data_IF_485812937784
#
_entry.id   IF_485812937784
#
_cell.length_a   1.000
_cell.length_b   1.000
_cell.length_c   1.000
_cell.angle_alpha   90.00
_cell.angle_beta   90.00
_cell.angle_gamma   90.00
#
_symmetry.space_group_name_H-M   'P 1'
#
loop_
_entity.id
_entity.type
_entity.pdbx_description
1 polymer ?
#
# COMPACT_ATOMS: atom_id res chain seq x y z
N UNK A 1 2.07 13.23 -5.12
CA UNK A 1 3.52 14.34 -4.53
C UNK A 1 4.47 13.51 -4.25
N UNK A 2 4.14 12.62 -3.20
CA UNK A 2 5.52 11.30 -2.77
C UNK A 2 6.06 10.45 -3.59
N UNK A 3 5.35 10.00 -4.78
CA UNK A 3 6.06 9.25 -6.08
C UNK A 3 6.66 10.43 -6.62
N UNK A 4 6.47 11.45 -7.03
CA UNK A 4 8.17 12.57 -7.33
C UNK A 4 8.90 12.86 -6.61
N UNK A 5 8.72 12.95 -5.09
CA UNK A 5 10.05 13.18 -4.04
C UNK A 5 10.92 11.78 -4.12
N UNK A 6 10.56 10.40 -4.13
CA UNK A 6 11.11 9.28 -4.09
C UNK A 6 12.23 9.14 -4.48
N UNK A 7 12.09 9.15 -6.04
CA UNK A 7 12.57 9.34 -7.43
C UNK A 7 13.86 10.99 -7.25
N UNK A 8 13.23 11.69 -6.62
CA UNK A 8 14.18 13.21 -7.10
C UNK A 8 16.09 12.94 -6.31
N UNK A 9 16.02 12.38 -5.08
CA UNK A 9 17.21 12.77 -4.66
C UNK A 9 18.10 11.62 -5.05
N UNK A 10 18.51 10.59 -5.22
CA UNK A 10 19.17 9.42 -5.42
C UNK A 10 19.55 8.71 -6.86
N UNK A 11 18.27 9.04 -7.40
CA UNK A 11 17.85 8.41 -8.66
C UNK A 11 18.47 9.59 -9.77
N UNK A 12 17.79 10.39 -9.20
CA UNK A 12 18.01 11.93 -10.39
C UNK A 12 19.56 12.35 -10.56
N UNK A 13 20.07 12.54 -9.33
CA UNK A 13 21.65 12.65 -9.72
C UNK A 13 22.83 11.45 -10.21
N UNK A 14 22.52 10.33 -9.89
CA UNK A 14 23.00 9.29 -10.80
C UNK A 14 22.24 9.20 -12.44
N UNK A 15 20.93 9.63 -12.69
CA UNK A 15 20.05 9.63 -13.82
C UNK A 15 21.48 10.96 -14.85
N UNK A 16 21.21 12.28 -13.85
CA UNK A 16 22.42 12.91 -14.30
C UNK A 16 23.44 13.09 -14.90
N UNK A 17 23.87 12.15 -14.04
CA UNK A 17 25.70 11.84 -14.34
C UNK A 17 25.94 10.60 -15.43
N UNK A 18 25.03 9.91 -15.26
CA UNK A 18 24.69 8.61 -16.62
C UNK A 18 24.75 9.34 -17.83
N UNK A 19 24.05 9.86 -18.35
CA UNK A 19 23.31 10.92 -19.37
C UNK A 19 25.09 12.18 -20.14
N UNK A 20 26.08 12.08 -19.02
CA UNK A 20 27.30 12.71 -19.63
C UNK A 20 28.19 11.94 -20.38
N UNK A 21 28.56 10.66 -20.11
CA UNK A 21 29.03 9.75 -20.70
C UNK A 21 28.51 9.11 -22.55
N UNK A 22 27.21 8.19 -21.92
CA UNK A 22 26.72 7.82 -23.47
C UNK A 22 26.95 7.95 -24.38
N UNK A 23 27.32 7.44 -25.56
CA UNK A 23 27.47 8.10 -26.75
C UNK A 23 26.55 7.19 -27.75
N UNK A 24 25.64 5.95 -27.50
CA UNK A 24 25.08 5.56 -28.19
C UNK A 24 23.72 4.79 -27.33
N UNK A 25 22.66 4.68 -27.84
CA UNK A 25 21.34 4.11 -27.64
C UNK A 25 21.34 2.80 -26.87
N UNK A 26 22.48 1.41 -27.37
CA UNK A 26 23.21 0.74 -26.47
C UNK A 26 22.96 0.59 -24.93
N UNK A 27 24.37 1.65 -25.27
CA UNK A 27 25.09 2.03 -23.61
C UNK A 27 23.97 3.10 -22.65
N UNK A 28 23.18 3.92 -23.56
CA UNK A 28 22.50 4.28 -22.46
C UNK A 28 21.16 3.65 -21.84
N UNK A 29 20.77 2.53 -22.62
CA UNK A 29 19.83 1.48 -22.14
C UNK A 29 20.73 0.35 -21.12
N UNK A 30 22.00 0.27 -21.39
CA UNK A 30 22.82 -0.74 -20.28
C UNK A 30 22.86 0.26 -19.01
N UNK A 31 22.87 1.32 -19.47
CA UNK A 31 23.46 2.37 -17.92
C UNK A 31 22.24 2.57 -17.01
N UNK A 32 20.93 2.82 -18.12
CA UNK A 32 19.58 2.46 -16.98
C UNK A 32 19.42 1.38 -17.05
N UNK A 33 19.40 -0.07 -17.38
CA UNK A 33 19.15 -1.11 -16.39
C UNK A 33 20.43 -1.64 -15.32
N UNK A 34 21.13 -1.11 -15.24
CA UNK A 34 22.46 -1.14 -14.18
C UNK A 34 21.79 -0.05 -12.87
N UNK A 35 21.36 0.85 -13.20
CA UNK A 35 20.65 1.93 -12.50
C UNK A 35 19.29 1.63 -11.72
N UNK A 36 18.75 0.94 -12.66
CA UNK A 36 17.02 0.34 -11.97
C UNK A 36 17.37 -0.74 -11.28
N UNK A 37 18.80 -1.80 -11.35
CA UNK A 37 18.76 -2.90 -10.57
C UNK A 37 19.59 -2.20 -9.10
N UNK A 38 20.24 -1.36 -9.18
CA UNK A 38 20.81 -0.56 -8.15
C UNK A 38 19.50 -0.25 -7.23
N UNK A 39 18.30 0.46 -8.02
CA UNK A 39 17.76 0.74 -7.32
C UNK A 39 16.77 -0.27 -6.32
N UNK A 40 16.87 -1.48 -6.65
CA UNK A 40 16.35 -2.44 -6.06
C UNK A 40 15.03 -2.78 -6.97
N UNK A 41 14.85 -2.69 -8.04
CA UNK A 41 13.56 -3.25 -8.74
C UNK A 41 14.29 -4.97 -9.45
N UNK A 42 13.07 -5.60 -9.12
CA UNK A 42 13.33 -6.96 -9.99
C UNK A 42 13.86 -6.95 -11.14
N UNK A 43 14.79 -8.12 -11.58
CA UNK A 43 15.04 -7.93 -12.92
C UNK A 43 13.92 -8.41 -13.95
N UNK A 44 13.16 -8.90 -13.99
CA UNK A 44 11.91 -9.53 -14.80
C UNK A 44 11.03 -7.61 -14.78
N UNK A 45 10.81 -6.77 -13.37
CA UNK A 45 10.40 -5.49 -14.33
C UNK A 45 11.29 -4.74 -14.94
N UNK A 46 12.56 -4.59 -14.46
CA UNK A 46 13.30 -3.97 -15.24
C UNK A 46 13.72 -4.40 -16.64
N UNK A 47 13.58 -5.68 -17.06
CA UNK A 47 13.66 -6.30 -18.14
C UNK A 47 12.44 -5.51 -19.05
N UNK A 48 11.33 -5.59 -18.60
CA UNK A 48 10.31 -5.03 -19.23
C UNK A 48 10.05 -3.34 -19.21
N UNK A 49 11.11 -3.09 -18.76
CA UNK A 49 11.05 -1.44 -18.49
C UNK A 49 11.93 -1.10 -19.85
N UNK A 50 13.23 -1.73 -19.86
CA UNK A 50 14.20 -1.23 -20.70
C UNK A 50 13.92 -1.72 -22.29
N UNK A 51 12.93 -3.20 -22.54
CA UNK A 51 12.74 -3.40 -23.63
C UNK A 51 11.57 -2.27 -23.89
N UNK A 52 11.02 -1.80 -23.17
CA UNK A 52 9.53 -0.58 -23.34
C UNK A 52 9.93 0.54 -23.83
N UNK A 53 11.30 0.88 -23.04
CA UNK A 53 12.09 2.05 -23.50
C UNK A 53 12.59 1.70 -24.82
N UNK A 54 13.21 0.53 -24.72
CA UNK A 54 13.99 0.43 -26.22
C UNK A 54 13.01 0.70 -27.71
N UNK A 55 11.98 0.26 -27.65
CA UNK A 55 11.03 0.41 -28.49
C UNK A 55 10.50 1.31 -28.90
N UNK A 56 10.54 2.43 -28.07
CA UNK A 56 9.74 3.97 -27.74
C UNK A 56 11.38 4.87 -28.46
N UNK A 57 11.94 4.38 -27.82
CA UNK A 57 13.60 5.40 -28.28
C UNK A 57 14.43 5.26 -29.32
N UNK A 58 13.24 4.44 -30.54
CA UNK A 58 13.80 4.36 -32.33
C UNK A 58 13.94 5.83 -32.50
N UNK A 59 12.81 7.07 -32.35
CA UNK A 59 13.09 8.22 -32.48
C UNK A 59 13.55 9.32 -31.74
N UNK A 60 14.66 8.94 -30.68
CA UNK A 60 14.99 9.93 -29.30
C UNK A 60 16.16 10.04 -29.36
N UNK A 61 16.75 10.72 -29.50
CA UNK A 61 18.50 10.90 -29.19
C UNK A 61 18.78 12.07 -28.09
N UNK A 62 17.88 12.74 -27.58
CA UNK A 62 18.13 13.54 -26.52
C UNK A 62 18.45 13.36 -24.67
N UNK A 63 18.91 13.46 -24.27
CA UNK A 63 18.78 12.72 -22.37
C UNK A 63 17.78 13.24 -21.83
N UNK A 64 16.77 14.34 -21.94
CA UNK A 64 15.51 14.64 -21.59
C UNK A 64 14.55 13.31 -21.82
N UNK A 65 14.55 13.13 -22.76
CA UNK A 65 14.08 12.42 -23.91
C UNK A 65 13.84 10.68 -22.82
N UNK A 66 15.13 10.08 -22.72
CA UNK A 66 15.14 9.13 -22.30
C UNK A 66 14.51 9.19 -20.66
N UNK A 67 15.17 10.46 -20.15
CA UNK A 67 14.45 10.70 -18.78
C UNK A 67 12.55 10.75 -18.55
N UNK A 68 12.33 11.14 -19.24
CA UNK A 68 10.88 11.38 -19.77
C UNK A 68 10.26 9.94 -20.04
N UNK A 69 10.93 9.01 -20.97
CA UNK A 69 10.54 7.44 -21.04
C UNK A 69 10.31 6.92 -20.08
N UNK A 70 11.70 6.98 -19.59
CA UNK A 70 12.02 6.52 -17.86
C UNK A 70 10.55 6.45 -16.94
N UNK A 71 10.25 8.04 -17.04
CA UNK A 71 9.29 8.40 -15.91
C UNK A 71 8.02 7.62 -16.77
N UNK A 72 7.61 7.91 -17.80
CA UNK A 72 6.51 7.28 -18.41
C UNK A 72 6.64 5.36 -18.06
N UNK A 73 7.20 4.83 -18.90
CA UNK A 73 7.50 3.74 -18.16
C UNK A 73 7.12 3.25 -16.36
N UNK A 74 8.08 3.77 -15.72
CA UNK A 74 7.88 3.94 -14.22
C UNK A 74 5.85 4.27 -13.67
N UNK A 75 5.93 5.56 -14.17
CA UNK A 75 4.49 5.43 -13.71
C UNK A 75 3.34 4.72 -14.74
N UNK A 76 3.57 3.81 -16.01
CA UNK A 76 2.59 2.87 -16.32
C UNK A 76 2.65 1.62 -15.41
N UNK A 77 3.35 1.49 -14.76
CA UNK A 77 3.52 0.47 -14.01
C UNK A 77 2.52 0.64 -13.24
N UNK A 78 2.01 2.11 -12.32
CA UNK A 78 0.76 2.45 -11.20
C UNK A 78 -0.63 2.66 -12.38
N UNK A 79 -0.54 2.66 -13.72
CA UNK A 79 -1.79 2.94 -14.55
C UNK A 79 -2.32 1.86 -15.20
N UNK A 80 -3.54 2.13 -15.04
CA UNK A 80 -4.63 0.86 -15.20
C UNK A 80 -5.49 0.71 -13.68
N UNK A 81 -4.70 0.70 -12.77
CA UNK A 81 -4.92 0.86 -11.45
C UNK A 81 -5.99 2.00 -10.99
N UNK A 82 -7.38 1.39 -10.60
CA UNK A 82 -8.31 1.99 -9.80
C UNK A 82 -8.07 3.49 -9.26
N UNK A 83 -8.70 4.65 -9.69
CA UNK A 83 -8.61 5.82 -8.94
C UNK A 83 -9.04 6.40 -7.86
N UNK A 84 -9.89 5.98 -7.48
CA UNK A 84 -10.90 5.96 -6.19
C UNK A 84 -10.93 4.58 -5.51
N UNK A 85 -10.15 4.71 -4.30
CA UNK A 85 -10.22 4.05 -3.32
C UNK A 85 -11.55 3.75 -2.11
N UNK A 86 -12.48 4.61 -2.46
CA UNK A 86 -14.02 4.30 -1.67
C UNK A 86 -14.87 4.72 -3.27
N UNK A 87 -16.41 4.07 -3.01
CA UNK A 87 -17.28 3.93 -3.61
C UNK A 87 -17.69 5.83 -3.66
N UNK A 88 -18.04 6.23 -4.68
CA UNK A 88 -19.10 7.42 -4.51
C UNK A 88 -20.15 7.85 -3.65
N UNK A 89 -20.56 7.81 -2.94
CA UNK A 89 -22.07 8.52 -1.75
C UNK A 89 -22.37 7.36 -1.62
N UNK A 90 -21.45 6.53 -0.71
CA UNK A 90 -22.00 5.35 0.00
C UNK A 90 -21.24 4.97 1.17
N UNK A 91 -21.76 3.94 1.52
CA UNK A 91 -21.21 3.54 2.93
C UNK A 91 -19.94 2.17 2.12
N UNK A 92 -18.89 2.59 3.11
CA UNK A 92 -18.05 1.72 2.82
C UNK A 92 -17.00 0.63 3.86
N UNK A 93 -16.66 0.31 3.53
CA UNK A 93 -15.76 -0.70 4.63
C UNK A 93 -14.31 -1.07 3.90
N UNK A 94 -13.04 -0.58 4.65
CA UNK A 94 -11.59 -0.93 4.13
C UNK A 94 -10.84 -2.19 5.18
N UNK A 95 -10.59 -3.22 4.98
CA UNK A 95 -10.09 -4.07 6.02
C UNK A 95 -8.68 -4.05 5.51
N UNK A 96 -7.60 -3.56 6.67
CA UNK A 96 -6.35 -3.32 6.20
C UNK A 96 -5.56 -4.34 6.80
N UNK A 97 -4.60 -4.75 6.23
CA UNK A 97 -4.06 -6.37 6.20
C UNK A 97 -2.68 -6.45 5.75
N UNK A 98 -1.49 -7.09 6.58
CA UNK A 98 0.06 -7.00 6.02
C UNK A 98 0.49 -7.50 7.35
N UNK A 99 1.86 -7.82 7.75
CA UNK A 99 2.78 -8.23 8.56
C UNK A 99 2.51 -7.09 10.02
N UNK A 100 3.31 -8.02 11.12
CA UNK A 100 3.46 -6.81 12.11
C UNK A 100 4.67 -5.90 11.88
N UNK A 101 4.26 -4.86 12.12
CA UNK A 101 5.08 -3.49 12.08
C UNK A 101 5.25 -3.07 10.37
N UNK A 102 4.22 -3.48 9.94
CA UNK A 102 3.83 -3.29 7.95
C UNK A 102 3.81 -1.41 8.35
N UNK A 103 2.96 -1.26 9.41
CA UNK A 103 2.40 0.24 9.40
C UNK A 103 1.15 0.22 9.47
N UNK A 104 0.17 -0.71 9.59
CA UNK A 104 -1.51 -1.07 9.72
C UNK A 104 -2.03 -0.08 10.52
N UNK A 105 -1.60 -0.05 11.67
CA UNK A 105 -2.21 1.09 13.18
C UNK A 105 -2.23 2.31 12.31
N UNK A 106 -0.86 2.41 12.32
CA UNK A 106 -0.75 4.25 11.99
C UNK A 106 -1.33 4.71 10.96
N UNK A 107 -1.77 3.76 9.43
CA UNK A 107 -1.68 4.07 8.40
C UNK A 107 -3.70 3.85 8.21
N UNK A 108 -4.12 2.57 9.25
CA UNK A 108 -5.61 3.40 9.94
C UNK A 108 -5.84 4.54 10.40
N UNK A 109 -5.07 5.10 11.37
CA UNK A 109 -5.37 6.66 11.88
C UNK A 109 -4.90 7.47 10.92
N UNK A 110 -3.99 7.27 9.93
CA UNK A 110 -3.85 8.71 8.74
C UNK A 110 -4.65 8.52 7.73
N UNK A 111 -5.80 7.42 7.22
CA UNK A 111 -6.71 6.93 6.88
C UNK A 111 -7.50 7.50 7.42
N UNK A 112 -8.42 7.74 8.54
CA UNK A 112 -9.40 7.97 9.01
C UNK A 112 -9.20 9.25 9.16
N UNK A 113 -7.81 9.69 9.53
CA UNK A 113 -8.02 11.36 9.16
C UNK A 113 -8.37 11.74 8.03
N UNK A 114 -7.99 11.22 6.95
CA UNK A 114 -7.65 12.01 5.51
C UNK A 114 -9.34 11.81 4.76
N UNK A 115 -9.88 11.12 5.61
CA UNK A 115 -11.23 10.46 5.57
C UNK A 115 -12.28 11.77 5.82
N UNK A 116 -12.17 11.71 6.98
CA UNK A 116 -12.58 13.06 8.23
C UNK A 116 -12.27 14.23 7.41
N UNK A 117 -11.42 14.38 7.22
CA UNK A 117 -11.10 16.24 6.73
C UNK A 117 -11.76 16.29 5.57
N UNK A 118 -12.35 15.28 4.43
CA UNK A 118 -13.21 15.31 3.49
C UNK A 118 -14.97 14.77 3.96
N UNK A 119 -14.84 14.79 4.89
CA UNK A 119 -16.58 15.05 5.24
C UNK A 119 -17.15 13.76 5.27
N UNK A 120 -16.25 12.57 5.50
CA UNK A 120 -16.49 11.89 6.02
C UNK A 120 -16.88 11.36 7.24
N UNK A 121 -17.75 10.53 8.01
CA UNK A 121 -17.79 10.43 9.25
C UNK A 121 -17.28 8.72 9.00
N UNK A 122 -16.20 8.35 10.12
CA UNK A 122 -15.18 7.24 10.05
C UNK A 122 -15.52 6.82 11.54
N UNK A 123 -15.65 4.90 11.15
CA UNK A 123 -15.34 4.48 12.26
C UNK A 123 -14.09 3.75 12.81
N UNK A 124 -13.43 3.75 13.58
CA UNK A 124 -12.77 2.88 13.78
C UNK A 124 -12.17 1.31 14.15
N UNK A 125 -12.29 -0.01 14.08
CA UNK A 125 -12.27 -1.39 14.61
C UNK A 125 -10.63 -1.56 14.77
N UNK A 126 -10.62 -1.54 16.14
CA UNK A 126 -9.48 -2.37 16.68
C UNK A 126 -8.98 -3.78 17.16
N UNK A 127 -9.19 -4.98 15.60
CA UNK A 127 -9.00 -6.28 15.54
C UNK A 127 -7.58 -6.88 15.76
N UNK A 128 -6.64 -6.01 16.03
CA UNK A 128 -5.27 -6.79 16.65
C UNK A 128 -5.56 -7.21 18.03
N UNK A 129 -6.07 -7.77 18.35
CA UNK A 129 -6.92 -7.98 19.59
C UNK A 129 -5.64 -8.86 20.09
N UNK A 130 -4.80 -9.46 20.10
CA UNK A 130 -2.75 -10.58 20.20
C UNK A 130 -1.80 -9.33 21.02
N UNK A 131 -2.07 -8.45 20.79
CA UNK A 131 -1.13 -7.01 20.91
C UNK A 131 -1.61 -6.49 22.09
N UNK A 132 -0.88 -6.34 23.32
CA UNK A 132 -0.62 -5.75 24.36
C UNK A 132 -1.31 -4.23 23.73
N UNK A 133 -0.52 -4.09 23.47
CA UNK A 133 -0.31 -2.23 22.58
C UNK A 133 -1.02 -2.46 20.90
N UNK A 134 -1.94 -3.34 20.58
CA UNK A 134 -2.25 -3.16 19.20
C UNK A 134 -3.72 -2.60 19.42
N UNK A 135 -4.86 -2.94 20.33
CA UNK A 135 -5.98 -2.16 20.42
C UNK A 135 -5.70 -0.76 21.10
N UNK A 136 -4.75 -0.76 22.55
CA UNK A 136 -4.59 0.78 22.87
C UNK A 136 -4.14 1.62 21.81
N UNK A 137 -3.18 1.33 20.74
CA UNK A 137 -2.70 1.73 20.11
C UNK A 137 -3.43 2.47 19.25
N UNK A 138 -4.71 1.76 18.70
CA UNK A 138 -5.65 2.47 17.79
C UNK A 138 -6.79 3.23 18.49
N UNK A 139 -6.44 3.28 19.76
CA UNK A 139 -7.69 4.14 20.28
C UNK A 139 -7.07 5.36 20.93
N UNK A 140 -5.52 5.18 21.41
CA UNK A 140 -5.05 6.50 21.45
C UNK A 140 -5.11 7.51 20.36
N UNK A 141 -4.87 6.84 18.90
CA UNK A 141 -5.03 7.29 17.89
C UNK A 141 -6.55 7.93 17.60
N UNK A 142 -7.89 7.59 17.83
CA UNK A 142 -8.87 7.69 18.18
C UNK A 142 -8.81 8.73 19.06
N UNK A 143 -8.97 8.90 20.30
CA UNK A 143 -9.16 10.05 21.02
C UNK A 143 -8.47 11.17 20.38
N UNK A 144 -7.33 10.80 20.04
CA UNK A 144 -6.13 12.04 19.42
C UNK A 144 -7.13 12.82 18.11
N UNK A 145 -7.66 12.28 17.39
CA UNK A 145 -8.11 12.48 16.40
C UNK A 145 -9.64 12.72 16.03
N UNK A 146 -10.38 12.73 17.20
CA UNK A 146 -11.50 12.49 17.67
C UNK A 146 -12.00 11.63 16.72
N UNK A 147 -12.05 10.83 16.51
CA UNK A 147 -12.34 9.22 15.66
C UNK A 147 -12.91 8.49 16.70
N UNK A 148 -14.60 7.88 16.85
CA UNK A 148 -14.71 6.42 17.69
C UNK A 148 -14.17 5.35 17.02
N UNK A 149 -13.60 4.85 18.05
CA UNK A 149 -12.97 3.27 17.82
C UNK A 149 -13.47 2.24 18.31
N UNK A 150 -14.37 0.97 18.02
CA UNK A 150 -14.68 -0.36 18.73
C UNK A 150 -13.24 -1.10 18.36
N UNK A 151 -12.90 -1.65 19.86
CA UNK A 151 -12.50 -2.31 20.51
C UNK A 151 -12.80 -3.63 21.57
N UNK A 152 -12.25 -5.01 21.19
CA UNK A 152 -12.29 -5.87 22.53
C UNK A 152 -11.59 -5.53 23.33
N UNK A 153 -11.64 -6.27 24.74
CA UNK A 153 -10.26 -6.86 25.42
C UNK A 153 -9.56 -7.59 24.79
N UNK A 154 -8.39 -7.52 25.45
CA UNK A 154 -7.33 -8.16 25.29
C UNK A 154 -7.49 -10.19 25.24
N UNK A 155 -7.26 -10.46 24.14
CA UNK A 155 -7.56 -11.76 23.70
C UNK A 155 -9.02 -12.23 23.41
N UNK A 156 -9.88 -10.64 23.14
CA UNK A 156 -11.10 -11.21 22.64
C UNK A 156 -11.14 -11.84 20.82
N UNK A 157 -12.10 -12.73 20.63
CA UNK A 157 -12.16 -13.07 19.48
C UNK A 157 -12.36 -11.64 17.97
N UNK A 158 -11.45 -11.49 17.09
CA UNK A 158 -11.16 -10.85 16.29
C UNK A 158 -12.56 -10.56 15.52
N UNK A 159 -13.15 -11.40 15.25
CA UNK A 159 -14.01 -11.75 14.66
C UNK A 159 -15.63 -10.92 15.32
N UNK A 160 -15.32 -11.01 16.83
CA UNK A 160 -16.24 -10.41 17.47
C UNK A 160 -16.00 -9.00 17.38
N UNK A 161 -14.97 -8.68 17.47
CA UNK A 161 -14.67 -6.98 17.25
C UNK A 161 -15.51 -6.55 16.02
N UNK A 162 -14.86 -6.98 14.71
CA UNK A 162 -15.18 -6.64 13.45
C UNK A 162 -16.69 -6.54 13.47
N UNK A 163 -17.58 -7.78 14.24
CA UNK A 163 -19.04 -7.56 14.30
C UNK A 163 -19.98 -6.81 14.73
N UNK A 164 -19.14 -6.64 15.78
CA UNK A 164 -19.95 -5.47 16.91
C UNK A 164 -19.26 -3.81 15.83
N UNK A 165 -18.44 -3.95 15.47
CA UNK A 165 -18.05 -2.32 14.71
C UNK A 165 -19.07 -2.30 13.74
N UNK A 166 -19.19 -3.09 13.02
CA UNK A 166 -20.18 -3.57 11.43
C UNK A 166 -21.91 -3.37 12.03
N UNK A 167 -22.04 -3.81 13.60
CA UNK A 167 -23.56 -2.94 13.91
C UNK A 167 -23.43 -1.58 14.07
N UNK A 168 -22.14 -1.48 14.51
CA UNK A 168 -21.73 0.35 15.37
C UNK A 168 -22.13 1.34 13.72
N UNK A 169 -21.07 0.45 12.64
CA UNK A 169 -21.36 1.05 11.49
C UNK A 169 -22.74 1.69 10.84
N UNK A 170 -23.16 0.73 10.94
CA UNK A 170 -24.72 0.29 10.17
C UNK A 170 -25.85 1.08 10.75
N UNK A 171 -25.93 0.95 12.43
CA UNK A 171 -26.66 1.51 13.40
C UNK A 171 -26.47 3.33 13.84
N UNK A 172 -25.08 3.34 13.40
CA UNK A 172 -24.99 4.99 14.09
C UNK A 172 -24.30 5.58 12.12
N UNK A 173 -24.64 5.08 11.13
CA UNK A 173 -24.87 5.47 10.17
C UNK A 173 -23.44 6.24 9.34
N UNK A 174 -22.47 5.71 10.06
CA UNK A 174 -21.18 5.94 9.37
C UNK A 174 -20.86 5.46 7.78
N UNK A 175 -20.23 6.40 7.20
CA UNK A 175 -19.77 6.17 5.98
C UNK A 175 -18.68 5.52 5.95
N UNK A 176 -17.80 5.52 6.51
CA UNK A 176 -16.80 4.70 6.39
C UNK A 176 -16.37 3.59 7.64
N UNK A 177 -16.00 2.46 7.82
CA UNK A 177 -15.31 1.72 8.72
C UNK A 177 -13.95 1.11 7.94
N UNK A 178 -13.17 1.35 8.87
CA UNK A 178 -11.78 1.15 8.83
C UNK A 178 -11.41 0.32 9.98
N UNK A 179 -11.10 -0.82 9.30
CA UNK A 179 -10.66 -1.93 10.28
C UNK A 179 -9.25 -2.51 10.55
N UNK A 180 -8.20 -2.46 11.70
CA UNK A 180 -7.08 -2.72 11.78
C UNK A 180 -6.76 -4.36 12.30
N UNK A 181 -6.46 -5.09 11.62
CA UNK A 181 -5.72 -6.40 12.31
C UNK A 181 -4.62 -6.86 12.78
N UNK A 182 -4.25 -7.65 12.97
CA UNK A 182 -3.57 -8.66 13.55
C UNK A 182 -2.50 -8.75 11.73
N UNK A 183 -1.09 -8.59 12.53
CA UNK A 183 -0.33 -9.44 11.07
C UNK A 183 1.09 -10.86 11.52
N UNK A 184 0.22 -11.28 12.18
CA UNK A 184 1.25 -12.80 13.10
C UNK A 184 1.69 -13.52 11.73
N UNK A 185 2.85 -13.29 11.02
CA UNK A 185 3.54 -14.11 10.06
C UNK A 185 3.87 -15.28 10.88
N UNK A 186 4.65 -15.41 12.03
CA UNK A 186 5.50 -16.59 12.65
C UNK A 186 4.20 -17.77 13.21
N UNK A 187 2.80 -17.29 13.34
CA UNK A 187 1.81 -18.81 12.70
C UNK A 187 0.90 -18.45 11.67
N UNK A 188 1.57 -18.47 10.19
CA UNK A 188 0.87 -18.14 9.15
C UNK A 188 -0.50 -18.48 8.84
N UNK A 189 -0.86 -19.91 9.33
CA UNK A 189 -1.93 -20.58 8.95
C UNK A 189 -3.11 -20.52 9.88
N UNK A 190 -2.74 -19.83 11.30
CA UNK A 190 -3.55 -19.10 12.33
C UNK A 190 -4.10 -17.40 11.53
N UNK A 191 -3.02 -16.94 11.03
CA UNK A 191 -3.37 -15.85 10.67
C UNK A 191 -4.54 -16.00 9.72
N UNK A 192 -3.97 -16.48 8.47
CA UNK A 192 -4.96 -16.87 7.22
C UNK A 192 -6.55 -17.61 7.40
N UNK A 193 -6.45 -18.28 8.46
CA UNK A 193 -7.54 -18.74 8.87
C UNK A 193 -8.71 -17.21 9.82
N UNK A 194 -8.28 -17.01 10.46
CA UNK A 194 -8.79 -15.58 10.95
C UNK A 194 -9.08 -14.39 10.10
N UNK A 195 -8.13 -14.12 9.25
CA UNK A 195 -8.61 -13.00 8.15
C UNK A 195 -9.60 -13.50 7.12
N UNK A 196 -9.42 -14.90 6.84
CA UNK A 196 -10.89 -15.61 5.92
C UNK A 196 -11.93 -15.43 7.36
N UNK A 197 -11.86 -16.00 8.05
CA UNK A 197 -13.50 -15.81 9.37
C UNK A 197 -13.76 -14.05 8.78
N UNK A 198 -12.48 -12.82 9.25
CA UNK A 198 -13.13 -11.77 9.49
C UNK A 198 -13.70 -10.97 7.77
N UNK A 199 -13.54 -11.83 6.83
CA UNK A 199 -13.70 -11.45 5.52
C UNK A 199 -14.92 -12.25 5.30
N UNK A 200 -15.32 -13.04 5.46
CA UNK A 200 -16.56 -14.07 5.70
C UNK A 200 -17.96 -13.12 6.82
N UNK A 201 -17.56 -12.75 7.30
CA UNK A 201 -18.02 -11.93 8.45
C UNK A 201 -18.59 -10.78 7.82
N UNK A 202 -17.97 -9.63 7.33
CA UNK A 202 -18.17 -8.62 6.52
C UNK A 202 -19.01 -9.21 5.32
N UNK A 203 -18.06 -9.87 4.39
CA UNK A 203 -19.32 -10.32 3.72
C UNK A 203 -20.91 -10.75 3.67
N UNK A 204 -20.24 -11.59 4.64
CA UNK A 204 -22.72 -11.72 5.26
C UNK A 204 -23.36 -10.48 5.92
N UNK A 205 -22.77 -10.12 6.32
CA UNK A 205 -23.35 -8.23 6.83
C UNK A 205 -23.46 -7.45 6.32
N UNK A 206 -22.09 -7.03 5.26
CA UNK A 206 -22.43 -6.35 4.49
C UNK A 206 -22.41 -6.78 2.44
N UNK A 207 -23.08 -7.58 2.82
CA UNK A 207 -23.28 -8.32 1.02
C UNK A 207 -23.28 -7.22 -0.40
N UNK A 208 -24.58 -5.96 0.13
CA UNK A 208 -24.12 -5.23 -1.07
C UNK A 208 -23.47 -3.65 -0.46
N UNK A 209 -22.73 -3.28 0.12
CA UNK A 209 -22.07 -2.78 0.39
C UNK A 209 -20.59 -3.23 -0.28
N UNK A 210 -19.63 -1.57 -0.62
CA UNK A 210 -18.37 -2.05 -1.19
C UNK A 210 -17.46 -2.23 -0.05
N UNK A 211 -16.82 -3.46 0.09
CA UNK A 211 -15.62 -4.22 1.54
C UNK A 211 -14.22 -4.13 0.20
N UNK A 212 -13.69 -3.32 0.45
CA UNK A 212 -12.08 -3.30 0.03
C UNK A 212 -11.16 -4.01 0.86
N UNK A 213 -10.48 -4.84 0.39
CA UNK A 213 -9.09 -5.31 0.97
C UNK A 213 -7.58 -4.69 1.15
N UNK A 214 -7.48 -3.97 1.50
CA UNK A 214 -6.02 -3.08 1.66
C UNK A 214 -4.75 -3.84 2.23
N UNK A 215 -3.77 -4.28 1.46
CA UNK A 215 -2.37 -4.58 1.91
C UNK A 215 -1.55 -3.43 2.66
N UNK A 216 -1.24 -3.15 3.89
CA UNK A 216 -0.43 -2.43 4.33
C UNK A 216 1.27 -2.84 4.21
N UNK A 217 1.81 -2.41 3.05
CA UNK A 217 3.30 -3.08 3.17
C UNK A 217 4.34 -1.76 3.76
N UNK A 218 5.80 -2.36 4.50
CA UNK A 218 6.65 -1.41 4.58
C UNK A 218 7.55 -1.00 3.49
N UNK A 219 7.58 0.07 3.17
CA UNK A 219 8.30 -0.12 2.09
C UNK A 219 10.15 -0.36 2.11
N UNK A 220 10.38 0.11 3.33
CA UNK A 220 11.66 -0.59 4.01
C UNK A 220 12.00 -1.66 3.77
N UNK A 221 11.45 -2.56 3.64
CA UNK A 221 11.62 -4.21 3.44
C UNK A 221 12.26 -4.91 2.38
N UNK A 222 12.13 -4.13 1.70
CA UNK A 222 12.97 -4.77 0.33
C UNK A 222 12.00 -5.79 -0.50
N UNK A 223 12.69 -6.86 -1.17
CA UNK A 223 12.51 -7.75 -1.71
C UNK A 223 11.70 -8.53 -1.11
N UNK A 224 11.39 -8.71 0.45
CA UNK A 224 10.76 -9.51 1.11
C UNK A 224 9.30 -8.87 1.56
N UNK A 225 9.02 -7.81 1.42
CA UNK A 225 7.74 -7.29 0.64
C UNK A 225 7.08 -7.33 -0.58
N UNK A 226 7.87 -7.82 -1.41
CA UNK A 226 7.70 -8.86 -2.46
C UNK A 226 6.51 -10.06 -2.13
N UNK A 227 7.81 -11.10 -1.88
CA UNK A 227 7.24 -12.31 -1.22
C UNK A 227 6.03 -12.33 -0.19
N UNK A 228 5.95 -11.04 0.54
CA UNK A 228 4.43 -11.00 1.48
C UNK A 228 3.51 -10.80 0.84
N UNK A 229 3.70 -10.07 0.25
CA UNK A 229 2.14 -9.26 -1.08
C UNK A 229 1.94 -10.63 -1.80
N UNK A 230 2.49 -11.59 -2.49
CA UNK A 230 2.03 -12.22 -3.01
C UNK A 230 1.17 -12.79 -1.83
N UNK A 231 1.60 -13.59 -0.89
CA UNK A 231 0.66 -14.67 0.17
C UNK A 231 -0.36 -13.91 0.26
N UNK A 232 -0.02 -12.75 0.46
CA UNK A 232 -1.39 -11.72 1.01
C UNK A 232 -2.83 -11.72 0.08
N UNK A 233 -2.14 -11.54 -1.19
CA UNK A 233 -2.75 -11.71 -2.58
C UNK A 233 -3.65 -12.86 -2.68
N UNK A 234 -3.06 -13.90 -2.35
CA UNK A 234 -3.22 -15.54 -2.59
C UNK A 234 -4.80 -16.13 -1.48
N UNK A 235 -4.73 -15.19 -0.79
CA UNK A 235 -5.17 -15.59 0.70
C UNK A 235 -6.40 -14.90 1.31
N UNK A 236 -6.66 -13.63 0.87
CA UNK A 236 -7.25 -12.31 1.71
C UNK A 236 -7.62 -11.66 0.38
N UNK A 237 -7.48 -12.24 -1.05
CA UNK A 237 -7.88 -11.41 -1.79
C UNK A 237 -8.05 -10.10 -2.20
N UNK A 238 -6.56 -9.27 -1.76
CA UNK A 238 -6.28 -8.18 -1.77
C UNK A 238 -6.81 -7.56 -3.12
N UNK A 239 -7.35 -6.66 -2.92
CA UNK A 239 -7.75 -5.32 -4.43
C UNK A 239 -7.24 -3.85 -4.22
N UNK A 240 -6.31 -3.35 -2.97
CA UNK A 240 -5.53 -2.19 -3.01
C UNK A 240 -4.33 -1.98 -2.36
N UNK A 241 -3.25 -1.64 -2.11
CA UNK A 241 -2.25 -1.62 -1.47
C UNK A 241 -2.05 -0.06 -0.62
N UNK A 242 -1.54 0.31 0.33
CA UNK A 242 -1.29 1.49 1.40
C UNK A 242 0.57 0.81 1.36
N UNK A 243 1.61 1.79 0.83
CA UNK A 243 2.77 1.76 1.24
C UNK A 243 3.32 3.12 2.52
N UNK A 244 3.54 2.22 3.59
CA UNK A 244 3.88 2.74 4.46
C UNK A 244 5.34 3.06 4.70
N UNK A 245 5.69 4.08 5.36
CA UNK A 245 7.57 4.04 5.78
C UNK A 245 8.54 4.80 4.62
N UNK A 246 8.06 5.22 3.57
CA UNK A 246 8.44 5.39 2.29
C UNK A 246 10.07 6.81 2.95
N UNK A 247 9.30 7.37 4.20
CA UNK A 247 10.41 7.73 4.49
C UNK A 247 11.70 7.13 5.05
N UNK A 248 11.63 5.78 5.47
CA UNK A 248 12.95 5.06 5.81
C UNK A 248 13.42 4.45 4.86
N UNK A 249 12.90 4.74 3.31
CA UNK A 249 13.79 3.85 2.74
C UNK A 249 14.63 4.33 1.13
N UNK A 250 15.89 4.17 1.24
CA UNK A 250 16.68 4.48 0.07
C UNK A 250 16.12 3.96 -1.18
N UNK A 251 15.62 3.21 -1.23
CA UNK A 251 15.59 2.33 -2.38
C UNK A 251 13.96 2.01 -2.56
N UNK A 252 13.66 3.06 -3.49
CA UNK A 252 11.56 2.83 -3.76
C UNK A 252 11.85 1.78 -4.57
N UNK A 253 12.63 1.38 -5.31
CA UNK A 253 12.07 0.58 -6.17
C UNK A 253 11.41 -1.11 -6.27
N UNK A 254 11.56 -1.34 -5.13
CA UNK A 254 10.69 -2.82 -4.44
C UNK A 254 9.31 -2.12 -4.79
N UNK A 255 8.83 -1.03 -4.59
CA UNK A 255 7.45 -0.79 -4.88
C UNK A 255 7.08 -0.48 -6.05
N UNK A 256 8.38 -0.27 -6.99
CA UNK A 256 7.53 -0.81 -8.78
C UNK A 256 7.67 -2.35 -8.49
N UNK A 257 8.63 -2.68 -8.37
CA UNK A 257 8.51 -4.49 -8.75
C UNK A 257 7.04 -4.99 -8.15
N UNK A 258 6.60 -4.56 -6.92
CA UNK A 258 5.31 -4.96 -6.00
C UNK A 258 4.29 -4.92 -7.16
N UNK A 259 4.02 -3.64 -7.62
CA UNK A 259 3.32 -2.76 -8.54
C UNK A 259 2.87 -3.20 -9.58
N UNK A 260 4.27 -4.18 -10.27
CA UNK A 260 4.10 -4.42 -11.68
C UNK A 260 3.92 -6.37 -11.42
N UNK A 261 4.31 -6.54 -10.19
CA UNK A 261 4.07 -8.12 -10.17
C UNK A 261 2.04 -8.38 -9.73
N UNK A 262 1.95 -7.61 -8.81
CA UNK A 262 0.66 -7.82 -8.44
C UNK A 262 -0.66 -7.03 -9.16
N UNK A 263 -0.23 -6.09 -9.88
CA UNK A 263 -0.93 -5.23 -10.81
C UNK A 263 -2.20 -5.06 -9.98
N UNK A 264 -2.09 -4.57 -8.79
CA UNK A 264 -2.95 -3.83 -7.46
C UNK A 264 -2.88 -2.74 -7.64
N UNK A 265 -3.93 -1.46 -7.17
CA UNK A 265 -3.66 -0.22 -7.29
C UNK A 265 -2.85 0.28 -6.31
N UNK A 266 -1.76 0.94 -5.96
CA UNK A 266 -1.19 1.71 -4.99
C UNK A 266 -2.12 3.00 -4.71
N UNK A 267 -3.04 3.01 -3.53
CA UNK A 267 -4.19 3.93 -3.06
C UNK A 267 -3.37 5.05 -2.59
N UNK A 268 -2.90 4.64 -1.44
CA UNK A 268 -1.55 5.74 -0.35
C UNK A 268 -0.31 5.44 -0.56
N UNK A 269 0.18 6.28 -0.21
CA UNK A 269 1.76 6.44 0.16
C UNK A 269 1.99 7.11 1.92
N UNK A 270 2.24 6.66 2.60
CA UNK A 270 2.75 7.02 3.53
C UNK A 270 4.06 7.28 3.73
N UNK A 271 4.81 8.66 4.09
CA UNK A 271 5.55 9.31 4.50
C UNK A 271 5.74 9.90 6.05
N UNK A 272 6.38 9.45 6.83
CA UNK A 272 6.55 9.85 8.49
C UNK A 272 5.83 9.29 8.90
N UNK A 273 5.47 10.09 10.55
CA UNK A 273 4.85 9.52 11.65
C UNK A 273 3.99 10.10 11.84
N UNK A 274 4.16 11.84 11.40
CA UNK A 274 3.11 13.05 11.30
C UNK A 274 1.74 12.56 10.73
N UNK A 275 0.62 13.17 11.11
CA UNK A 275 -0.85 13.24 10.52
C UNK A 275 -0.78 13.66 8.97
#
# INVERSE_FOLDING_TARGET
MALKELFKTALQSKLNALFTSAKNKEEVLGELEELLILADISLPAVAAIITNIGKKAKSVSSKESYNELLRQELLAVFSGTRRSALADGGKNIILLVGVNGSGKTTSAAKLARYYQNRGHSVLLAAADTFRAAGSSQLSLWGQKLNIPVVSGERGADPGSVVFNSLQSWQSKNFDLLIIDTAGRMQSKDNLMKELAKIIKIIRKFAADQPAETWLVLDASTGQNALVQAEKFKEFSGINGMVLAKLDGTAKGGTIISIAARLKLPVFFAGNGETE
#
